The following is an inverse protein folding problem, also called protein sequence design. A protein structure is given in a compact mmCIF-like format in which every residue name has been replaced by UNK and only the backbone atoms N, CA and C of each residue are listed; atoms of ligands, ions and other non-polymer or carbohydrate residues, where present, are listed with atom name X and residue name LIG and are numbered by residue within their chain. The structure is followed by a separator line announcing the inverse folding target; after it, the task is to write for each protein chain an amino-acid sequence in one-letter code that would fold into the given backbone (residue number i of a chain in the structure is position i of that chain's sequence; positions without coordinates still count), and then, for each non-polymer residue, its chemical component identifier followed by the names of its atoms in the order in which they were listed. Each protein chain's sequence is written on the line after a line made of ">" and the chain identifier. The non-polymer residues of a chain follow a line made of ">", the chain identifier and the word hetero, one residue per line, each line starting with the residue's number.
data_IF_607409532238
#
_entry.id   IF_607409532238
#
_cell.length_a   1.000
_cell.length_b   1.000
_cell.length_c   1.000
_cell.angle_alpha   90.00
_cell.angle_beta   90.00
_cell.angle_gamma   90.00
#
_symmetry.space_group_name_H-M   'P 1'
#
loop_
_entity.id
_entity.type
_entity.pdbx_description
1 polymer ?
#
# COMPACT_ATOMS: atom_id res chain seq x y z
N UNK A 1 -19.08 -10.14 2.47
CA UNK A 1 -19.93 -8.81 2.89
C UNK A 1 -19.04 -7.56 3.44
N UNK A 2 -18.87 -6.61 2.37
CA UNK A 2 -18.22 -5.41 2.65
C UNK A 2 -18.62 -4.46 3.31
N UNK A 3 -17.79 -4.36 4.41
CA UNK A 3 -18.02 -2.98 5.77
C UNK A 3 -17.30 -1.85 5.37
N UNK A 4 -18.80 -1.14 4.71
CA UNK A 4 -18.24 0.13 3.98
C UNK A 4 -18.58 0.89 5.27
N UNK A 5 -17.03 1.23 6.30
CA UNK A 5 -17.01 2.36 7.16
C UNK A 5 -16.84 3.95 7.05
N UNK A 6 -17.99 4.86 7.17
CA UNK A 6 -17.79 6.12 7.14
C UNK A 6 -16.63 6.72 7.79
N UNK A 7 -15.71 6.54 7.40
CA UNK A 7 -14.69 7.28 8.62
C UNK A 7 -14.50 8.94 7.88
N UNK A 8 -15.68 9.43 8.71
CA UNK A 8 -15.20 11.00 8.51
C UNK A 8 -13.79 12.18 8.41
N UNK A 9 -13.26 12.51 6.76
CA UNK A 9 -12.52 13.20 7.09
C UNK A 9 -12.29 14.05 8.21
N UNK A 10 -11.26 14.15 9.29
CA UNK A 10 -11.40 14.73 10.53
C UNK A 10 -9.50 15.34 10.21
N UNK A 11 -9.13 14.44 9.12
CA UNK A 11 -7.40 15.04 8.81
C UNK A 11 -6.64 15.31 7.71
N UNK A 12 -7.59 15.85 6.89
CA UNK A 12 -7.03 16.58 5.68
C UNK A 12 -7.96 17.37 5.39
N UNK A 13 -7.14 19.02 5.36
CA UNK A 13 -7.71 20.15 5.24
C UNK A 13 -8.60 19.97 4.49
N UNK A 14 -9.38 20.89 4.87
CA UNK A 14 -11.06 21.17 4.05
C UNK A 14 -10.62 21.22 2.36
N UNK A 15 -11.60 19.78 2.13
CA UNK A 15 -11.73 19.93 0.33
C UNK A 15 -12.46 21.26 -0.05
N UNK A 16 -11.18 22.11 -0.77
CA UNK A 16 -12.31 23.24 -1.91
C UNK A 16 -12.71 22.97 -2.69
N UNK A 17 -12.78 21.75 -2.75
CA UNK A 17 -14.57 21.39 -3.78
C UNK A 17 -15.42 20.93 -3.55
N UNK A 18 -16.76 20.85 -3.55
CA UNK A 18 -17.92 20.46 -2.77
C UNK A 18 -18.39 19.39 -3.50
N UNK A 19 -17.97 19.23 -4.98
CA UNK A 19 -18.38 17.58 -5.71
C UNK A 19 -17.44 17.47 -6.81
N UNK A 20 -17.30 16.15 -6.99
CA UNK A 20 -16.54 15.35 -8.07
C UNK A 20 -17.45 14.99 -9.31
N UNK A 21 -17.12 14.72 -10.74
CA UNK A 21 -17.37 13.95 -11.15
C UNK A 21 -17.41 12.31 -11.04
N UNK A 22 -18.07 11.66 -11.38
CA UNK A 22 -17.82 9.76 -11.43
C UNK A 22 -17.40 9.54 -12.62
N UNK A 23 -15.83 8.88 -12.24
CA UNK A 23 -15.07 8.68 -13.66
C UNK A 23 -16.41 7.51 -14.62
N UNK A 24 -17.11 6.61 -13.73
CA UNK A 24 -17.40 5.53 -14.18
C UNK A 24 -19.30 6.06 -14.89
N UNK A 25 -19.79 7.09 -14.51
CA UNK A 25 -21.15 7.43 -14.80
C UNK A 25 -21.33 8.62 -15.24
N UNK A 26 -19.95 9.50 -14.82
CA UNK A 26 -20.15 11.13 -15.33
C UNK A 26 -21.23 11.98 -14.52
N UNK A 27 -21.96 11.34 -13.51
CA UNK A 27 -22.76 12.02 -12.85
C UNK A 27 -22.08 12.72 -11.58
N UNK A 28 -22.90 13.60 -11.33
CA UNK A 28 -22.36 14.53 -10.18
C UNK A 28 -21.96 14.17 -8.73
N UNK A 29 -20.87 13.83 -8.30
CA UNK A 29 -21.16 13.05 -6.86
C UNK A 29 -20.64 14.14 -5.67
N UNK A 30 -21.19 14.88 -4.90
CA UNK A 30 -21.14 15.61 -3.46
C UNK A 30 -19.21 14.48 -2.82
N UNK A 31 -19.07 15.50 -2.25
CA UNK A 31 -17.81 14.75 -1.56
C UNK A 31 -17.98 14.72 -0.01
N UNK A 32 -19.13 14.86 0.16
CA UNK A 32 -19.79 14.04 1.73
C UNK A 32 -20.49 12.61 1.01
N UNK A 33 -20.77 12.46 -0.32
CA UNK A 33 -21.07 10.85 -0.40
C UNK A 33 -20.13 10.14 -0.56
N UNK A 34 -19.04 10.65 -0.28
CA UNK A 34 -17.71 9.67 -1.23
C UNK A 34 -17.73 8.85 0.37
N UNK A 35 -17.94 7.44 0.28
CA UNK A 35 -17.34 6.52 1.12
C UNK A 35 -15.95 5.70 0.90
N UNK A 36 -15.38 5.19 1.48
CA UNK A 36 -14.32 4.90 1.31
C UNK A 36 -14.66 3.57 1.89
N UNK A 37 -13.54 2.45 0.94
CA UNK A 37 -13.86 1.38 1.17
C UNK A 37 -12.79 0.59 2.45
N UNK A 38 -13.00 0.51 3.04
CA UNK A 38 -11.22 -0.04 4.00
C UNK A 38 -11.49 -1.42 3.60
N UNK A 39 -10.73 -2.14 3.15
CA UNK A 39 -10.46 -3.60 3.02
C UNK A 39 -9.51 -4.08 4.14
N UNK A 40 -9.96 -3.58 5.34
CA UNK A 40 -9.77 -4.16 6.48
C UNK A 40 -9.99 -5.20 7.04
N UNK A 41 -8.73 -6.92 6.39
CA UNK A 41 -8.82 -8.25 7.06
C UNK A 41 -8.68 -7.91 8.46
N UNK A 42 -8.92 -7.23 9.50
CA UNK A 42 -8.88 -7.31 10.74
C UNK A 42 -8.83 -8.20 11.47
N UNK A 43 -7.77 -9.16 11.36
CA UNK A 43 -7.20 -10.58 12.20
C UNK A 43 -6.93 -9.68 13.62
N UNK A 44 -7.96 -9.40 14.24
CA UNK A 44 -8.35 -8.66 15.70
C UNK A 44 -8.77 -9.98 16.58
N UNK A 45 -7.80 -10.66 17.36
CA UNK A 45 -7.89 -11.33 18.49
C UNK A 45 -7.39 -10.55 19.14
N UNK A 46 -8.08 -10.67 20.39
CA UNK A 46 -7.84 -9.97 21.50
C UNK A 46 -7.38 -11.13 22.34
N UNK A 47 -6.28 -10.88 22.92
CA UNK A 47 -5.28 -11.04 23.80
C UNK A 47 -5.01 -12.51 24.32
N UNK A 48 -3.60 -13.48 24.15
CA UNK A 48 -3.23 -13.71 24.73
C UNK A 48 -1.43 -13.80 24.41
N UNK A 49 -0.97 -13.74 25.90
CA UNK A 49 1.09 -13.34 25.78
C UNK A 49 0.95 -15.12 25.54
N UNK A 50 2.00 -14.93 23.95
CA UNK A 50 3.09 -15.85 23.65
C UNK A 50 3.93 -15.71 22.87
N UNK A 51 5.25 -15.28 23.10
CA UNK A 51 6.17 -14.47 22.47
C UNK A 51 6.77 -15.43 21.33
N UNK A 52 7.08 -15.23 20.05
CA UNK A 52 7.91 -15.07 19.28
C UNK A 52 7.96 -16.00 17.83
N UNK A 53 7.99 -15.22 16.91
CA UNK A 53 8.56 -15.85 15.38
C UNK A 53 7.15 -15.47 14.40
N UNK A 54 6.63 -14.03 13.92
CA UNK A 54 5.89 -13.36 12.81
C UNK A 54 5.98 -12.41 12.92
N UNK A 55 7.05 -11.48 12.55
CA UNK A 55 7.12 -10.00 12.91
C UNK A 55 7.46 -9.48 11.32
N UNK A 56 7.11 -9.93 10.66
CA UNK A 56 6.86 -10.09 8.92
C UNK A 56 5.72 -9.54 8.76
N UNK A 57 4.69 -9.79 9.04
CA UNK A 57 2.73 -9.46 9.01
C UNK A 57 2.65 -7.38 9.54
N UNK A 58 3.88 -7.30 10.60
CA UNK A 58 3.68 -5.64 11.02
C UNK A 58 4.51 -5.04 10.09
N UNK A 59 4.83 -5.01 9.48
CA UNK A 59 5.87 -3.95 8.38
C UNK A 59 4.71 -3.13 7.43
N UNK A 60 4.39 -1.84 7.78
CA UNK A 60 3.60 -1.12 7.19
C UNK A 60 4.05 -0.35 6.16
N UNK A 61 3.29 -0.92 4.90
CA UNK A 61 3.97 -0.11 3.61
C UNK A 61 3.44 1.19 3.28
N UNK A 62 3.82 2.51 2.79
CA UNK A 62 3.90 3.40 2.94
C UNK A 62 3.00 3.81 1.36
N UNK A 63 1.77 4.10 1.21
CA UNK A 63 1.00 4.07 -0.27
C UNK A 63 0.38 3.23 -0.33
N UNK A 64 -0.38 3.28 -1.27
CA UNK A 64 -1.55 2.49 -1.54
C UNK A 64 -1.50 1.57 -2.92
N UNK A 65 -1.03 0.32 -3.13
CA UNK A 65 -0.55 -0.38 -4.15
C UNK A 65 -1.48 -1.81 -4.64
N UNK A 66 -1.39 -2.39 -5.34
CA UNK A 66 -2.37 -3.57 -5.47
C UNK A 66 -1.19 -4.52 -4.28
N UNK A 67 -1.88 -5.88 -4.27
CA UNK A 67 -1.76 -6.85 -3.31
C UNK A 67 -0.25 -7.43 -3.28
N UNK A 68 -0.07 -7.69 -4.50
CA UNK A 68 1.32 -8.30 -4.97
C UNK A 68 2.49 -6.85 -4.53
N UNK A 69 2.08 -5.87 -4.93
CA UNK A 69 3.07 -4.57 -4.76
C UNK A 69 3.65 -4.09 -3.26
N UNK A 70 2.55 -4.40 -2.43
CA UNK A 70 2.60 -4.51 -1.32
C UNK A 70 3.36 -5.51 -0.39
N UNK A 71 3.04 -6.92 -1.14
CA UNK A 71 3.67 -7.74 -0.45
C UNK A 71 5.27 -7.94 -0.48
N UNK A 72 5.31 -7.62 -1.79
CA UNK A 72 7.37 -7.52 -2.36
C UNK A 72 7.61 -6.17 -1.61
N UNK A 73 6.92 -5.32 -1.36
CA UNK A 73 7.84 -4.38 -0.80
C UNK A 73 8.15 -4.54 0.87
N UNK A 74 6.68 -5.72 1.52
CA UNK A 74 6.88 -5.65 2.77
C UNK A 74 7.94 -6.98 3.01
N UNK A 75 7.79 -7.59 1.95
CA UNK A 75 9.04 -8.94 2.74
C UNK A 75 10.58 -8.15 2.12
N UNK A 76 10.36 -7.30 1.39
CA UNK A 76 11.83 -6.28 1.42
C UNK A 76 12.26 -5.49 2.64
N UNK A 77 10.81 -4.89 3.31
CA UNK A 77 11.35 -4.25 4.36
C UNK A 77 12.04 -5.27 5.47
N UNK A 78 11.16 -6.34 5.84
CA UNK A 78 11.49 -7.38 6.47
C UNK A 78 12.88 -8.01 6.43
N UNK A 79 13.54 -8.42 5.16
CA UNK A 79 14.70 -8.89 4.81
C UNK A 79 15.37 -8.04 5.30
N UNK A 80 15.54 -6.55 5.15
CA UNK A 80 16.35 -5.36 5.37
C UNK A 80 17.00 -4.88 6.34
N UNK A 81 15.27 -5.31 7.13
CA UNK A 81 15.54 -4.94 9.03
C UNK A 81 16.47 -6.07 9.67
N UNK A 82 16.60 -7.10 9.06
CA UNK A 82 16.89 -8.21 9.54
C UNK A 82 18.35 -8.29 9.41
N UNK A 83 18.58 -8.29 8.12
CA UNK A 83 19.78 -8.34 7.48
C UNK A 83 20.18 -6.87 7.05
N UNK A 84 20.89 -6.07 7.31
CA UNK A 84 20.80 -5.00 6.30
C UNK A 84 21.54 -4.99 4.91
N UNK A 85 22.55 -6.35 4.55
CA UNK A 85 23.65 -6.55 3.86
C UNK A 85 23.15 -7.59 2.55
N UNK A 86 21.78 -7.68 3.37
CA UNK A 86 20.86 -8.24 1.80
C UNK A 86 20.98 -7.89 0.47
N UNK A 87 21.22 -8.86 -0.37
CA UNK A 87 20.52 -8.21 -2.25
C UNK A 87 19.20 -8.75 -2.27
N UNK A 88 18.49 -7.92 -2.81
CA UNK A 88 17.39 -8.89 -3.38
C UNK A 88 16.93 -8.34 -5.12
N UNK A 89 16.59 -9.39 -5.65
CA UNK A 89 16.19 -9.36 -7.18
C UNK A 89 15.28 -9.55 -7.18
N UNK A 90 14.73 -8.41 -7.69
CA UNK A 90 13.15 -8.72 -8.45
C UNK A 90 12.73 -8.35 -9.94
N UNK A 91 11.76 -9.44 -9.80
CA UNK A 91 11.57 -9.82 -11.40
C UNK A 91 10.06 -9.54 -11.85
N UNK A 92 9.69 -8.64 -13.18
CA UNK A 92 8.46 -8.96 -13.26
C UNK A 92 8.68 -9.04 -15.01
N UNK A 93 7.65 -9.84 -15.42
CA UNK A 93 7.07 -9.82 -17.36
C UNK A 93 6.77 -8.17 -18.04
N UNK A 94 6.21 -7.37 -17.00
CA UNK A 94 5.88 -6.02 -17.27
C UNK A 94 6.86 -4.81 -16.83
N UNK A 95 7.11 -4.28 -17.85
CA UNK A 95 7.81 -2.93 -17.77
C UNK A 95 7.17 -1.83 -16.15
N UNK A 96 6.17 -1.70 -17.08
CA UNK A 96 4.89 -0.79 -16.16
C UNK A 96 4.92 -1.37 -14.68
N UNK A 97 4.90 -2.26 -14.59
CA UNK A 97 4.94 -2.81 -12.84
C UNK A 97 6.41 -2.52 -12.07
N UNK A 98 7.28 -2.76 -13.01
CA UNK A 98 8.82 -2.12 -12.45
C UNK A 98 8.46 -0.85 -12.10
N UNK A 99 8.03 0.21 -12.53
CA UNK A 99 7.63 1.65 -12.64
C UNK A 99 6.49 2.01 -11.33
N UNK A 100 6.06 1.01 -11.31
CA UNK A 100 4.94 1.05 -9.93
C UNK A 100 5.88 0.61 -8.95
N UNK A 101 6.38 -0.30 -9.01
CA UNK A 101 7.92 -1.11 -7.82
C UNK A 101 8.51 0.26 -7.50
N UNK A 102 9.02 0.53 -8.25
CA UNK A 102 10.47 2.24 -7.93
C UNK A 102 9.06 3.44 -7.35
N UNK A 103 8.08 3.08 -7.70
CA UNK A 103 7.64 4.31 -6.66
C UNK A 103 7.39 4.17 -5.38
N UNK A 104 6.77 2.69 -5.25
CA UNK A 104 6.54 1.82 -3.54
C UNK A 104 8.17 1.74 -2.67
N UNK A 105 8.94 1.57 -3.23
CA UNK A 105 10.80 1.65 -2.93
C UNK A 105 10.74 2.58 -2.07
N UNK A 106 10.50 4.19 -3.58
CA UNK A 106 10.95 5.19 -2.61
C UNK A 106 10.43 5.90 -2.08
N UNK A 107 8.98 5.60 -1.82
CA UNK A 107 8.62 6.10 -0.65
C UNK A 107 8.18 5.16 0.75
N UNK A 108 9.07 4.00 0.53
CA UNK A 108 9.24 3.43 1.96
C UNK A 108 10.63 3.08 2.16
N UNK A 109 11.45 4.48 1.63
CA UNK A 109 12.90 4.47 1.52
C UNK A 109 13.74 2.89 1.48
N UNK A 110 13.72 2.26 0.56
CA UNK A 110 14.11 1.33 0.36
C UNK A 110 15.11 1.47 -0.83
N UNK A 111 16.24 1.41 -1.20
CA UNK A 111 17.42 1.58 -2.13
C UNK A 111 17.45 0.80 -3.30
N UNK A 112 17.27 1.45 -4.39
CA UNK A 112 16.73 0.48 -5.13
C UNK A 112 17.82 0.74 -6.55
N UNK A 113 18.35 -0.25 -7.46
CA UNK A 113 18.74 -0.10 -8.43
C UNK A 113 17.45 -0.16 -10.24
N UNK A 114 17.19 0.14 -10.74
CA UNK A 114 16.39 -0.23 -12.11
C UNK A 114 17.66 -0.59 -13.44
N UNK A 115 17.88 -2.02 -13.28
CA UNK A 115 18.67 -2.48 -14.74
C UNK A 115 17.71 -1.90 -16.27
N UNK A 116 18.26 -1.32 -16.76
CA UNK A 116 17.38 -1.22 -18.24
C UNK A 116 18.30 -1.84 -19.40
N UNK A 117 17.53 -2.83 -19.68
CA UNK A 117 18.40 -3.60 -20.79
C UNK A 117 19.12 -3.22 -21.55
N UNK A 118 20.02 -4.58 -21.94
CA UNK A 118 21.24 -3.86 -23.34
C UNK A 118 20.22 -4.06 -24.39
N UNK A 119 20.50 -3.37 -25.18
CA UNK A 119 20.31 -3.35 -26.71
C UNK A 119 21.11 -4.91 -27.32
#
# INVERSE_FOLDING_TARGET
>A
MFAMTEKRLALLGKPQVSWLMCPTCRQHTDCRNIAYAVDRRNMSCPSSSVVSENSEASTNVQGSYSTKIEAVTRRILWITSTNPVAKVLVFSSWNDVLDVLEHAFAANNITFVRMKGGR
#
